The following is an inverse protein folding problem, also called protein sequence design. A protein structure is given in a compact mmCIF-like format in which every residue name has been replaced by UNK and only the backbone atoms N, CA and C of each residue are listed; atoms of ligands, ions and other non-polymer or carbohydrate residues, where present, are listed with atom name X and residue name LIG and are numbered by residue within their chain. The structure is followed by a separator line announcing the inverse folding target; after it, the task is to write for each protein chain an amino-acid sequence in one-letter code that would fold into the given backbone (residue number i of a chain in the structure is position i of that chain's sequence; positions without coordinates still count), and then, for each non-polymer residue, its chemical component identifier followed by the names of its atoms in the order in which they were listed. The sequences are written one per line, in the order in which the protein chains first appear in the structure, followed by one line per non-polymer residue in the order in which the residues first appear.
data_IF_557801598867
#
_entry.id   IF_557801598867
#
_cell.length_a   1.000
_cell.length_b   1.000
_cell.length_c   1.000
_cell.angle_alpha   90.00
_cell.angle_beta   90.00
_cell.angle_gamma   90.00
#
_symmetry.space_group_name_H-M   'P 1'
#
loop_
_entity.id
_entity.type
_entity.pdbx_description
1 polymer ?
#
# COMPACT_ATOMS: atom_id res chain seq x y z
N UNK A 1 0.43 -22.64 -9.51
CA UNK A 1 -1.53 -22.53 -9.35
C UNK A 1 -1.58 -21.80 -10.23
N UNK A 2 -2.73 -22.33 -11.38
CA UNK A 2 -2.70 -21.44 -12.76
C UNK A 2 -3.95 -20.33 -12.45
N UNK A 3 -3.46 -19.19 -12.65
CA UNK A 3 -4.45 -18.15 -12.31
C UNK A 3 -5.89 -18.40 -13.36
N UNK A 4 -6.81 -18.49 -12.86
CA UNK A 4 -8.25 -18.00 -14.08
C UNK A 4 -7.78 -16.81 -14.83
N UNK A 5 -8.93 -17.12 -16.30
CA UNK A 5 -8.46 -16.31 -17.12
C UNK A 5 -9.00 -15.11 -16.65
N UNK A 6 -10.20 -15.27 -15.99
CA UNK A 6 -11.11 -14.00 -15.47
C UNK A 6 -10.63 -12.88 -14.15
N UNK A 7 -9.88 -13.98 -13.33
CA UNK A 7 -9.05 -13.39 -12.29
C UNK A 7 -7.42 -12.79 -13.04
N UNK A 8 -6.97 -13.27 -14.65
CA UNK A 8 -5.85 -12.53 -14.94
C UNK A 8 -6.49 -11.35 -15.71
N UNK A 9 -7.62 -11.46 -16.04
CA UNK A 9 -8.42 -9.96 -16.33
C UNK A 9 -8.64 -9.28 -15.71
N UNK A 10 -9.10 -9.52 -14.34
CA UNK A 10 -9.33 -8.57 -13.29
C UNK A 10 -7.96 -7.82 -13.04
N UNK A 11 -6.77 -9.04 -12.89
CA UNK A 11 -5.15 -8.22 -12.36
C UNK A 11 -4.69 -7.36 -13.28
N UNK A 12 -5.06 -7.48 -14.75
CA UNK A 12 -4.93 -6.53 -16.04
C UNK A 12 -5.28 -5.35 -15.71
N UNK A 13 -6.70 -5.28 -15.46
CA UNK A 13 -7.38 -3.89 -15.62
C UNK A 13 -6.87 -2.94 -14.26
N UNK A 14 -7.24 -3.92 -13.34
CA UNK A 14 -6.45 -3.49 -11.71
C UNK A 14 -5.28 -2.44 -12.20
N UNK A 15 -4.29 -3.19 -12.84
CA UNK A 15 -3.03 -2.40 -12.89
C UNK A 15 -3.00 -1.57 -13.79
N UNK A 16 -3.73 -1.47 -15.09
CA UNK A 16 -4.07 -0.39 -15.94
C UNK A 16 -4.78 1.02 -15.50
N UNK A 17 -5.52 0.46 -14.75
CA UNK A 17 -6.07 1.45 -13.81
C UNK A 17 -4.76 2.14 -12.71
N UNK A 18 -4.66 1.91 -11.86
CA UNK A 18 -3.51 2.41 -10.91
C UNK A 18 -2.51 2.63 -11.34
N UNK A 19 -2.07 2.55 -12.36
CA UNK A 19 -0.97 3.03 -13.49
C UNK A 19 -0.95 4.26 -14.11
N UNK A 20 -2.43 4.56 -14.44
CA UNK A 20 -3.13 5.95 -14.79
C UNK A 20 -2.84 6.89 -13.32
N UNK A 21 -2.74 6.28 -12.37
CA UNK A 21 -2.90 7.43 -10.75
C UNK A 21 -1.66 7.95 -10.87
N UNK A 22 -0.46 7.45 -11.12
CA UNK A 22 1.04 7.37 -10.89
C UNK A 22 1.09 8.80 -11.58
N UNK A 23 1.16 8.96 -12.17
CA UNK A 23 1.11 10.17 -12.98
C UNK A 23 0.49 11.12 -12.32
N UNK A 24 -0.27 11.17 -11.62
CA UNK A 24 -1.49 12.38 -10.91
C UNK A 24 -0.82 12.47 -9.81
N UNK A 25 0.43 11.95 -9.06
CA UNK A 25 1.74 11.62 -7.73
C UNK A 25 1.52 13.11 -7.46
N UNK A 26 1.78 13.80 -6.43
CA UNK A 26 2.48 15.22 -6.34
C UNK A 26 4.19 14.81 -6.43
N UNK A 27 4.70 16.71 -6.63
CA UNK A 27 5.95 16.54 -6.88
C UNK A 27 6.66 16.13 -5.55
N UNK A 28 7.90 14.83 -6.00
CA UNK A 28 8.62 14.55 -5.24
C UNK A 28 7.85 12.98 -4.44
N UNK A 29 7.06 12.40 -5.12
CA UNK A 29 6.93 11.11 -5.15
C UNK A 29 6.98 10.81 -6.15
N UNK A 30 7.87 9.59 -6.17
CA UNK A 30 7.95 8.22 -7.40
C UNK A 30 6.71 6.99 -7.33
N UNK A 31 6.09 6.53 -8.31
CA UNK A 31 5.42 5.39 -8.16
C UNK A 31 5.78 4.07 -9.17
N UNK A 32 5.28 3.48 -8.73
CA UNK A 32 5.89 1.81 -9.98
C UNK A 32 4.75 0.84 -9.63
N UNK A 33 4.18 0.85 -10.91
CA UNK A 33 3.05 -0.88 -10.69
C UNK A 33 3.46 -2.04 -11.03
N UNK A 34 3.79 -2.97 -10.52
CA UNK A 34 4.29 -4.05 -11.68
C UNK A 34 3.52 -5.63 -11.28
N UNK A 35 3.04 -6.44 -11.59
CA UNK A 35 2.52 -7.63 -11.57
C UNK A 35 3.75 -8.23 -10.38
N UNK A 36 3.35 -9.06 -9.24
CA UNK A 36 3.92 -10.06 -8.67
C UNK A 36 3.16 -11.08 -8.35
N UNK A 37 3.42 -12.29 -9.11
CA UNK A 37 2.47 -13.52 -8.90
C UNK A 37 1.09 -13.38 -8.76
N UNK A 38 -0.05 -13.00 -8.08
CA UNK A 38 -1.18 -13.06 -8.21
C UNK A 38 -1.60 -11.83 -7.62
N UNK A 39 -0.93 -10.71 -7.68
CA UNK A 39 -1.42 -9.35 -7.17
C UNK A 39 -0.49 -8.21 -8.00
N UNK A 40 -1.33 -7.04 -7.90
CA UNK A 40 -0.74 -5.65 -8.59
C UNK A 40 0.12 -5.04 -7.31
N UNK A 41 1.16 -4.91 -7.71
CA UNK A 41 2.11 -4.33 -6.52
C UNK A 41 2.27 -2.52 -6.63
N UNK A 42 2.24 -2.01 -5.59
CA UNK A 42 2.56 -0.32 -6.48
C UNK A 42 3.47 -0.26 -5.03
N UNK A 43 4.88 0.25 -5.63
CA UNK A 43 5.94 1.05 -4.65
C UNK A 43 5.43 1.86 -5.03
N UNK A 44 5.66 3.02 -3.82
CA UNK A 44 5.38 4.53 -3.57
C UNK A 44 7.14 4.94 -2.71
N UNK A 45 7.81 5.97 -3.21
CA UNK A 45 8.81 6.43 -2.76
C UNK A 45 8.56 8.02 -2.79
N UNK A 46 10.07 8.88 -1.68
CA UNK A 46 10.12 9.95 -2.13
C UNK A 46 11.04 10.43 -0.86
N UNK A 47 11.74 11.58 -0.77
CA UNK A 47 12.77 12.03 0.06
C UNK A 47 13.94 10.94 0.46
N UNK A 48 13.81 11.14 1.73
CA UNK A 48 14.75 9.84 2.35
C UNK A 48 14.45 8.77 3.26
N UNK A 49 12.79 8.48 3.02
CA UNK A 49 12.06 7.68 3.28
C UNK A 49 12.46 6.31 2.60
N UNK A 50 12.07 5.26 3.58
CA UNK A 50 12.13 3.70 2.59
C UNK A 50 11.01 3.30 1.51
N UNK A 51 10.62 2.40 0.79
CA UNK A 51 9.37 2.58 -0.18
C UNK A 51 8.76 1.78 0.58
N UNK A 52 7.34 2.37 0.37
CA UNK A 52 6.08 1.43 0.66
C UNK A 52 5.47 0.83 -0.04
N UNK A 53 4.98 -0.12 -0.22
CA UNK A 53 4.53 -1.44 -1.29
C UNK A 53 2.95 -1.60 -1.01
N UNK A 54 2.30 -0.67 -1.95
CA UNK A 54 0.49 -1.73 -1.87
C UNK A 54 0.34 -2.86 -2.87
N UNK A 55 -0.03 -3.58 -1.92
CA UNK A 55 -0.01 -4.74 -2.50
C UNK A 55 -1.81 -5.31 -2.55
N UNK A 56 -2.50 -5.02 -4.11
CA UNK A 56 -3.44 -4.84 -4.72
C UNK A 56 -3.97 -6.45 -5.26
N UNK A 57 -5.07 -6.67 -5.43
CA UNK A 57 -5.93 -7.81 -6.25
C UNK A 57 -6.18 -9.56 -5.48
N UNK A 58 -6.26 -8.66 -3.98
CA UNK A 58 -7.27 -9.72 -3.26
C UNK A 58 -8.11 -9.08 -2.06
N UNK A 59 -8.74 -9.74 -1.74
CA UNK A 59 -9.96 -9.19 -0.35
C UNK A 59 -8.99 -8.55 0.65
N UNK A 60 -7.69 -8.97 0.66
CA UNK A 60 -7.44 -8.04 1.57
C UNK A 60 -5.60 -7.38 1.38
N UNK A 61 -6.15 -6.12 0.69
CA UNK A 61 -4.74 -5.79 0.41
C UNK A 61 -3.97 -5.43 1.48
N UNK A 62 -2.58 -5.07 0.99
CA UNK A 62 -1.23 -5.33 2.35
C UNK A 62 -0.86 -3.76 1.97
N UNK A 63 -0.21 -2.98 2.62
CA UNK A 63 0.83 -2.28 2.79
C UNK A 63 1.99 -2.50 3.41
N UNK A 64 3.40 -2.53 2.83
CA UNK A 64 4.64 -2.80 3.52
C UNK A 64 5.14 -1.66 3.22
N UNK A 65 5.86 -1.50 4.26
CA UNK A 65 6.79 -0.79 4.36
C UNK A 65 8.69 -1.37 4.68
N UNK A 66 9.39 -0.72 3.65
CA UNK A 66 10.83 -1.48 3.81
C UNK A 66 11.53 -3.02 4.01
N UNK A 67 10.07 -3.34 3.27
CA UNK A 67 10.06 -4.98 3.36
C UNK A 67 10.25 -5.47 5.41
N UNK A 68 10.25 -4.68 6.01
CA UNK A 68 10.08 -4.97 7.39
C UNK A 68 8.88 -4.98 8.10
N UNK A 69 7.57 -3.93 8.24
CA UNK A 69 6.67 -3.39 8.57
C UNK A 69 5.74 -4.21 7.24
N UNK A 70 4.79 -4.65 7.85
CA UNK A 70 3.25 -5.09 6.97
C UNK A 70 1.87 -4.60 7.71
N UNK A 71 0.70 -4.08 7.35
CA UNK A 71 -0.60 -4.48 7.48
C UNK A 71 -1.80 -4.64 6.69
N UNK A 72 -2.44 -5.02 6.90
CA UNK A 72 -3.48 -5.49 5.75
C UNK A 72 -5.01 -4.70 6.11
N UNK A 73 -5.40 -4.59 5.12
CA UNK A 73 -7.20 -4.22 5.50
C UNK A 73 -8.09 -5.33 4.77
N UNK A 74 -9.50 -5.37 5.11
CA UNK A 74 -10.46 -5.44 4.14
C UNK A 74 -11.00 -4.94 3.28
N UNK A 75 -11.31 -4.67 1.93
CA UNK A 75 -11.62 -3.86 0.89
C UNK A 75 -12.88 -5.07 0.20
N UNK A 76 -13.98 -4.00 0.06
CA UNK A 76 -15.01 -5.16 -0.13
C UNK A 76 -14.96 -5.70 -1.75
N UNK A 77 -15.71 -7.13 -2.25
CA UNK A 77 -15.01 -7.58 -3.43
C UNK A 77 -15.58 -6.61 -4.50
N UNK A 78 -14.10 -6.35 -5.51
CA UNK A 78 -14.83 -5.54 -6.97
C UNK A 78 -13.62 -5.16 -6.91
N UNK A 79 -13.87 -4.22 -8.33
CA UNK A 79 -12.61 -3.52 -9.41
C UNK A 79 -12.71 -1.65 -8.44
N UNK A 80 -13.72 -1.76 -8.57
CA UNK A 80 -14.13 -0.11 -8.33
C UNK A 80 -13.73 -0.22 -7.25
N UNK A 81 -13.71 -0.61 -5.92
CA UNK A 81 -14.04 -0.60 -4.19
C UNK A 81 -12.44 -0.84 -4.43
N UNK A 82 -11.87 -2.08 -5.20
CA UNK A 82 -10.37 -2.12 -4.83
C UNK A 82 -9.73 -0.45 -5.26
N UNK A 83 -9.94 0.32 -6.59
CA UNK A 83 -9.36 1.41 -7.24
C UNK A 83 -9.86 2.36 -6.16
N UNK A 84 -10.71 2.49 -5.65
CA UNK A 84 -11.03 3.94 -4.83
C UNK A 84 -9.88 3.37 -3.51
N UNK A 85 -10.04 2.19 -2.54
CA UNK A 85 -9.42 1.99 -2.11
C UNK A 85 -7.33 2.21 -2.38
N UNK A 86 -7.15 1.80 -3.67
CA UNK A 86 -5.89 2.16 -3.71
C UNK A 86 -5.94 3.98 -4.17
N UNK A 87 -6.61 4.47 -4.31
CA UNK A 87 -6.53 6.03 -4.83
C UNK A 87 -6.28 6.88 -3.46
N UNK A 88 -7.41 6.52 -2.10
CA UNK A 88 -6.97 7.24 -0.67
C UNK A 88 -5.86 6.50 -0.13
N UNK A 89 -5.30 5.26 -0.56
CA UNK A 89 -3.87 4.80 -0.05
C UNK A 89 -2.38 6.07 -0.19
N UNK A 90 -2.96 6.27 -1.94
CA UNK A 90 -2.03 6.89 -2.53
C UNK A 90 -1.88 8.22 -2.13
N UNK A 91 -3.25 9.10 -1.81
CA UNK A 91 -3.26 10.19 -1.08
C UNK A 91 -2.25 10.22 0.17
N UNK A 92 -3.03 8.90 0.90
CA UNK A 92 -2.42 9.02 2.28
C UNK A 92 -0.65 8.80 2.52
N UNK A 93 -0.56 8.13 1.13
CA UNK A 93 1.49 7.31 1.62
C UNK A 93 1.70 8.20 1.43
N UNK A 94 1.40 9.57 0.21
CA UNK A 94 2.08 10.22 -0.71
C UNK A 94 2.25 11.05 0.65
N UNK A 95 1.11 12.25 0.86
CA UNK A 95 0.87 12.97 2.12
C UNK A 95 2.18 12.59 3.36
N UNK A 96 1.89 11.66 3.52
CA UNK A 96 2.97 11.15 4.50
C UNK A 96 4.39 11.26 3.81
N UNK A 97 5.07 10.64 3.23
CA UNK A 97 6.52 10.97 2.14
C UNK A 97 6.80 12.09 2.08
N UNK A 98 5.75 13.39 1.84
CA UNK A 98 6.16 14.67 1.77
C UNK A 98 6.08 15.04 3.33
N UNK A 99 5.64 14.57 4.58
CA UNK A 99 5.68 15.24 5.86
C UNK A 99 7.62 15.01 6.01
N UNK A 100 7.91 15.62 6.17
CA UNK A 100 9.59 15.88 6.20
C UNK A 100 9.56 15.46 7.71
N UNK A 101 9.43 14.77 8.51
CA UNK A 101 9.82 13.85 9.52
C UNK A 101 10.60 13.00 9.68
N UNK A 102 10.91 12.19 10.88
CA UNK A 102 11.47 11.17 11.39
C UNK A 102 10.63 10.12 11.14
N UNK A 103 10.35 8.63 10.64
CA UNK A 103 10.21 7.57 10.77
C UNK A 103 10.46 7.09 12.52
N UNK A 104 9.21 7.37 13.47
CA UNK A 104 9.45 7.03 14.74
C UNK A 104 8.79 5.51 14.77
N UNK A 105 9.35 4.52 15.15
CA UNK A 105 9.02 3.34 15.88
C UNK A 105 8.16 3.20 17.07
N UNK A 106 7.35 2.68 17.32
CA UNK A 106 6.19 2.29 18.63
C UNK A 106 6.23 0.83 18.97
N UNK A 107 6.04 0.85 20.29
CA UNK A 107 5.77 -0.21 20.69
C UNK A 107 4.40 -0.62 20.96
N UNK A 108 3.74 -1.27 20.47
CA UNK A 108 2.37 -2.31 21.02
C UNK A 108 2.14 -1.93 22.73
N UNK A 109 1.35 -1.52 23.67
CA UNK A 109 1.31 -1.90 24.93
C UNK A 109 1.07 -3.20 25.26
N UNK A 110 0.40 -3.89 24.78
CA UNK A 110 0.04 -5.55 24.56
C UNK A 110 1.12 -6.54 24.67
N UNK A 111 1.22 -6.36 23.21
CA UNK A 111 2.14 -7.87 22.96
C UNK A 111 3.84 -7.30 22.70
N UNK A 112 3.90 -5.99 23.44
CA UNK A 112 5.62 -5.00 22.89
C UNK A 112 5.89 -5.29 22.23
N UNK A 113 5.38 -5.39 20.53
CA UNK A 113 5.38 -5.61 19.10
C UNK A 113 6.08 -4.34 18.71
N UNK A 114 6.93 -4.25 17.98
CA UNK A 114 7.16 -3.04 17.20
C UNK A 114 6.25 -2.95 16.05
N UNK A 115 5.50 -1.48 16.21
CA UNK A 115 4.96 -1.35 14.87
C UNK A 115 5.30 0.57 14.49
N UNK A 116 4.90 0.58 13.07
CA UNK A 116 5.02 2.03 12.22
C UNK A 116 3.89 2.46 12.26
N UNK A 117 3.39 3.58 12.42
CA UNK A 117 2.33 4.18 12.16
C UNK A 117 2.59 5.51 11.50
N UNK A 118 1.01 5.10 10.71
CA UNK A 118 1.07 6.14 9.35
C UNK A 118 -0.55 6.71 9.58
N UNK A 119 -0.56 8.12 9.78
CA UNK A 119 -1.64 8.72 9.57
C UNK A 119 -2.32 8.23 8.76
N UNK A 120 -3.88 8.43 8.73
CA UNK A 120 -4.98 8.87 7.85
C UNK A 120 -5.71 9.73 7.86
N UNK A 121 -6.52 9.76 6.57
CA UNK A 121 -7.06 11.23 6.68
C UNK A 121 -8.49 10.49 7.18
N UNK A 122 -8.76 9.89 6.79
CA UNK A 122 -10.76 9.32 7.48
C UNK A 122 -9.67 7.49 7.73
N UNK A 123 -10.51 7.60 9.08
CA UNK A 123 -10.49 6.58 9.69
C UNK A 123 -9.29 6.27 10.61
N UNK A 124 -9.29 4.93 11.37
CA UNK A 124 -8.07 4.59 11.80
C UNK A 124 -6.73 4.60 10.96
N UNK A 125 -5.92 4.75 12.10
CA UNK A 125 -3.87 4.95 11.44
C UNK A 125 -3.59 3.47 10.95
N UNK A 126 -2.79 3.27 10.12
CA UNK A 126 -2.26 2.30 9.45
C UNK A 126 -1.55 1.74 10.44
N UNK A 127 -1.13 0.89 10.98
CA UNK A 127 -0.62 0.47 12.11
C UNK A 127 0.36 -0.88 11.81
N UNK A 128 1.38 -0.30 11.14
CA UNK A 128 2.28 -1.48 9.96
C UNK A 128 3.48 -2.28 11.13
N UNK A 129 3.16 -2.95 11.09
CA UNK A 129 3.73 -4.41 12.11
C UNK A 129 4.85 -4.48 11.77
N UNK A 130 5.99 -4.68 12.64
CA UNK A 130 7.22 -6.07 12.39
C UNK A 130 7.02 -6.93 11.61
N UNK A 131 7.78 -7.18 10.45
CA UNK A 131 7.64 -8.58 10.48
C UNK A 131 8.68 -9.56 11.15
N UNK A 132 8.19 -10.31 11.78
CA UNK A 132 9.15 -11.09 12.50
C UNK A 132 10.08 -11.94 11.30
N UNK A 133 11.58 -12.35 11.51
CA UNK A 133 12.60 -12.91 10.96
C UNK A 133 12.75 -13.96 11.82
#
# INVERSE_FOLDING_TARGET
MKISEEASRYLARLKDSVERIIPELPEGVEGRVYHHGHSVCVDLKGGSLGVFTLVLGSEAPELHYDNRYRDFRTVPEGLDETIEFAQDAFHEISRFILQRGPVIEHKSRILRRPYFPIPRINGPDWHLTKIRR
#
